data_IF_459323091547
#
_entry.id   IF_459323091547
#
_cell.length_a   1.000
_cell.length_b   1.000
_cell.length_c   1.000
_cell.angle_alpha   90.00
_cell.angle_beta   90.00
_cell.angle_gamma   90.00
#
_symmetry.space_group_name_H-M   'P 1'
#
loop_
_entity.id
_entity.type
_entity.pdbx_description
1 polymer ?
#
# COMPACT_ATOMS: atom_id res chain seq x y z
N UNK A 1 5.65 -1.18 10.40
CA UNK A 1 5.23 0.20 10.16
C UNK A 1 3.86 -0.04 9.10
N UNK A 2 2.65 0.79 9.78
CA UNK A 2 1.14 0.54 8.54
C UNK A 2 1.82 0.93 7.61
N UNK A 3 1.01 -0.12 6.45
CA UNK A 3 0.90 -0.17 4.76
C UNK A 3 0.12 1.36 5.09
N UNK A 4 1.14 1.96 3.93
CA UNK A 4 0.00 3.53 3.32
C UNK A 4 -0.87 3.08 1.78
N UNK A 5 -2.09 2.32 2.40
CA UNK A 5 -2.84 2.17 0.73
C UNK A 5 -3.98 3.39 0.65
N UNK A 6 -3.84 3.39 -0.62
CA UNK A 6 -4.68 4.67 -0.69
C UNK A 6 -6.49 4.22 -0.21
N UNK A 7 -6.92 5.61 0.34
CA UNK A 7 -8.26 5.76 0.24
C UNK A 7 -9.11 5.08 -0.24
N UNK A 8 -9.52 4.97 -1.60
CA UNK A 8 -10.48 4.69 -2.57
C UNK A 8 -9.92 4.47 -3.86
N UNK A 9 -10.38 3.48 -4.48
CA UNK A 9 -9.83 2.93 -6.08
C UNK A 9 -10.05 3.92 -6.78
N UNK A 10 -10.67 5.70 -6.66
CA UNK A 10 -10.24 6.21 -7.54
C UNK A 10 -9.58 7.45 -7.30
N UNK A 11 -9.13 7.24 -6.14
CA UNK A 11 -7.89 8.32 -5.64
C UNK A 11 -6.37 7.52 -6.30
N UNK A 12 -6.49 5.84 -6.24
CA UNK A 12 -5.48 5.34 -6.82
C UNK A 12 -5.45 5.28 -8.06
N UNK A 13 -6.89 5.72 -8.80
CA UNK A 13 -6.56 5.48 -10.22
C UNK A 13 -6.23 6.77 -11.00
N UNK A 14 -6.09 7.79 -10.21
CA UNK A 14 -6.12 9.34 -10.38
C UNK A 14 -4.48 9.46 -10.31
N UNK A 15 -3.93 8.72 -9.04
CA UNK A 15 -2.58 9.17 -8.69
C UNK A 15 -1.82 8.18 -9.51
N UNK A 16 -1.75 7.09 -10.18
CA UNK A 16 -1.50 6.77 -11.14
C UNK A 16 -1.40 6.72 -12.62
N UNK A 17 -2.32 7.62 -13.33
CA UNK A 17 -3.01 7.77 -14.42
C UNK A 17 -2.63 9.01 -14.50
N UNK A 18 -2.06 10.02 -13.66
CA UNK A 18 -1.70 11.71 -13.95
C UNK A 18 -0.61 11.41 -13.97
N UNK A 19 0.38 10.55 -13.93
CA UNK A 19 1.77 10.82 -14.57
C UNK A 19 1.67 10.03 -15.52
N UNK A 20 0.55 8.93 -16.36
CA UNK A 20 0.96 8.54 -17.73
C UNK A 20 -0.19 9.81 -18.57
N UNK A 21 -1.26 9.81 -18.24
CA UNK A 21 -1.65 10.85 -19.04
C UNK A 21 -3.33 11.45 -18.07
N UNK A 22 -2.62 12.81 -17.99
CA UNK A 22 -3.51 13.82 -17.39
C UNK A 22 -5.04 13.20 -17.68
N UNK A 23 -5.15 13.92 -19.19
CA UNK A 23 -6.97 13.86 -19.64
C UNK A 23 -7.63 12.69 -19.11
N UNK A 24 -7.08 11.50 -18.81
CA UNK A 24 -7.56 10.47 -18.29
C UNK A 24 -8.18 10.46 -16.91
N UNK A 25 -7.52 11.52 -16.10
CA UNK A 25 -7.86 11.33 -14.69
C UNK A 25 -9.46 12.18 -14.32
N UNK A 26 -10.11 11.73 -13.19
CA UNK A 26 -11.26 11.45 -13.11
C UNK A 26 -11.51 13.11 -13.34
N UNK A 27 -11.29 14.02 -13.00
CA UNK A 27 -11.43 15.34 -13.18
C UNK A 27 -11.45 15.84 -14.02
N UNK A 28 -10.62 15.30 -14.88
CA UNK A 28 -10.07 16.16 -16.66
C UNK A 28 -11.33 15.34 -17.59
N UNK A 29 -11.91 14.37 -17.07
CA UNK A 29 -12.59 13.39 -18.21
C UNK A 29 -13.78 14.35 -18.67
N UNK A 30 -14.71 15.21 -17.85
CA UNK A 30 -15.44 16.07 -17.97
C UNK A 30 -15.31 16.60 -18.84
N UNK A 31 -14.15 17.35 -19.09
CA UNK A 31 -13.67 18.08 -20.06
C UNK A 31 -13.04 18.05 -21.13
N UNK A 32 -13.36 16.88 -21.56
CA UNK A 32 -12.85 16.34 -22.72
C UNK A 32 -13.63 16.66 -24.18
N UNK A 33 -15.01 16.49 -23.98
CA UNK A 33 -16.04 16.79 -24.63
C UNK A 33 -15.86 18.74 -25.20
N UNK A 34 -15.67 19.14 -24.47
CA UNK A 34 -15.60 20.73 -24.87
C UNK A 34 -13.87 20.57 -25.63
N UNK A 35 -12.87 20.37 -25.09
CA UNK A 35 -11.82 20.52 -25.44
C UNK A 35 -11.33 19.98 -26.91
N UNK A 36 -12.32 19.14 -26.99
CA UNK A 36 -12.13 18.14 -28.48
C UNK A 36 -13.54 18.32 -29.43
N UNK A 37 -14.24 19.24 -29.14
CA UNK A 37 -15.50 19.46 -30.27
C UNK A 37 -15.28 20.12 -31.54
N UNK A 38 -13.85 20.42 -31.57
CA UNK A 38 -13.50 20.99 -33.00
C UNK A 38 -12.36 19.68 -33.69
N UNK A 39 -12.14 18.50 -33.03
CA UNK A 39 -11.50 17.57 -33.24
C UNK A 39 -11.64 17.07 -34.66
N UNK A 40 -10.85 16.74 -35.63
CA UNK A 40 -10.64 16.28 -36.64
C UNK A 40 -10.87 14.77 -36.75
N UNK A 41 -11.33 13.77 -37.55
CA UNK A 41 -11.18 12.39 -37.63
C UNK A 41 -9.83 11.85 -37.50
N UNK A 42 -8.83 12.36 -37.78
CA UNK A 42 -7.32 12.23 -37.66
C UNK A 42 -7.05 12.29 -36.40
N UNK A 43 -7.21 13.60 -35.94
CA UNK A 43 -6.71 13.85 -34.23
C UNK A 43 -7.25 13.06 -33.31
N UNK A 44 -8.52 12.67 -33.95
CA UNK A 44 -9.44 12.17 -33.10
C UNK A 44 -8.69 10.20 -32.83
N UNK A 45 -8.21 9.86 -34.16
CA UNK A 45 -7.28 9.11 -34.16
C UNK A 45 -6.02 9.04 -33.38
N UNK A 46 -5.62 9.80 -33.39
CA UNK A 46 -4.21 9.78 -32.79
C UNK A 46 -4.09 9.85 -31.30
N UNK A 47 -5.40 10.56 -30.79
CA UNK A 47 -5.87 10.56 -29.31
C UNK A 47 -6.50 9.67 -28.97
N UNK A 48 -7.08 8.57 -29.76
CA UNK A 48 -7.43 6.91 -29.39
C UNK A 48 -6.03 6.44 -29.00
N UNK A 49 -5.45 6.47 -30.15
CA UNK A 49 -4.29 5.71 -29.49
C UNK A 49 -3.29 6.44 -28.83
N UNK A 50 -3.25 7.61 -28.93
CA UNK A 50 -2.46 7.49 -27.26
C UNK A 50 -2.82 7.21 -25.80
N UNK A 51 -4.01 7.30 -26.18
CA UNK A 51 -5.25 6.35 -24.75
C UNK A 51 -5.43 4.92 -24.49
N UNK A 52 -5.15 4.80 -25.71
CA UNK A 52 -4.83 3.24 -25.67
C UNK A 52 -3.40 2.71 -25.45
N UNK A 53 -2.23 3.05 -25.39
CA UNK A 53 -1.37 3.64 -24.53
C UNK A 53 -1.09 4.20 -23.31
N UNK A 54 -1.47 4.68 -22.56
CA UNK A 54 -1.75 5.29 -21.48
C UNK A 54 -2.55 4.01 -20.66
N UNK A 55 -3.79 3.21 -20.49
CA UNK A 55 -4.07 2.20 -20.00
C UNK A 55 -3.61 0.98 -20.35
N UNK A 56 -3.07 0.83 -21.38
CA UNK A 56 -1.66 -0.56 -21.23
C UNK A 56 -0.39 -0.10 -19.95
N UNK A 57 0.17 1.34 -20.41
CA UNK A 57 1.29 2.03 -19.30
C UNK A 57 0.00 1.52 -18.08
N UNK A 58 -0.74 1.76 -17.76
CA UNK A 58 -1.68 2.06 -16.23
C UNK A 58 -1.99 0.43 -15.83
N UNK A 59 -2.20 -0.53 -16.64
CA UNK A 59 -2.42 -1.82 -16.32
C UNK A 59 -1.06 -2.27 -15.65
N UNK A 60 0.22 -1.91 -16.58
CA UNK A 60 1.49 -2.28 -15.61
C UNK A 60 1.72 -1.66 -14.47
N UNK A 61 1.66 -0.43 -14.44
CA UNK A 61 1.72 0.78 -12.80
C UNK A 61 1.08 0.12 -11.81
N UNK A 62 -0.40 -0.45 -12.60
CA UNK A 62 -1.69 -0.81 -11.48
C UNK A 62 -0.71 -2.44 -10.75
N UNK A 63 -0.23 -3.41 -11.75
CA UNK A 63 -0.05 -4.84 -11.05
C UNK A 63 1.28 -4.61 -10.38
N UNK A 64 2.12 -3.45 -10.71
CA UNK A 64 3.23 -3.42 -10.31
C UNK A 64 2.87 -2.95 -8.69
N UNK A 65 2.18 -1.86 -8.26
CA UNK A 65 1.58 -1.09 -7.55
C UNK A 65 0.37 -2.28 -6.07
N UNK A 66 0.25 -3.16 -6.61
CA UNK A 66 -0.84 -4.44 -6.14
C UNK A 66 0.18 -5.17 -5.56
N UNK A 67 1.24 -5.47 -6.42
CA UNK A 67 2.31 -6.86 -6.16
C UNK A 67 2.91 -5.76 -4.76
N UNK A 68 3.65 -4.64 -4.54
CA UNK A 68 4.14 -3.96 -4.02
C UNK A 68 3.30 -3.87 -2.49
N UNK A 69 2.09 -3.70 -2.58
CA UNK A 69 1.21 -3.00 -1.57
C UNK A 69 0.94 -4.79 -0.94
N UNK A 70 0.60 -5.88 -1.39
CA UNK A 70 0.97 -7.19 -1.09
C UNK A 70 2.35 -7.69 -0.55
N UNK A 71 3.39 -7.00 -0.38
CA UNK A 71 4.55 -7.38 0.33
C UNK A 71 4.35 -6.60 1.40
N UNK A 72 3.94 -5.34 1.23
CA UNK A 72 3.88 -4.45 2.67
C UNK A 72 3.30 -5.06 3.35
N UNK A 73 2.01 -5.60 3.29
CA UNK A 73 1.02 -6.15 4.19
C UNK A 73 1.43 -7.37 4.73
N UNK A 74 2.36 -8.53 3.78
CA UNK A 74 3.09 -9.48 4.22
C UNK A 74 3.92 -9.43 5.24
N UNK A 75 4.41 -7.92 5.28
CA UNK A 75 5.66 -7.37 6.20
C UNK A 75 5.00 -6.95 7.40
N UNK A 76 4.14 -6.27 7.26
CA UNK A 76 3.56 -6.21 8.32
C UNK A 76 2.85 -6.65 9.37
N UNK A 77 2.27 -7.95 8.63
CA UNK A 77 1.68 -9.15 9.56
C UNK A 77 2.72 -9.57 10.59
N UNK A 78 3.84 -10.14 9.54
CA UNK A 78 5.03 -10.62 10.00
C UNK A 78 5.75 -10.02 11.21
N UNK A 79 5.85 -8.51 11.20
CA UNK A 79 6.10 -7.48 12.32
C UNK A 79 5.45 -7.39 13.90
N UNK A 80 3.82 -7.81 13.14
CA UNK A 80 2.65 -7.90 14.63
C UNK A 80 3.01 -9.18 15.18
N UNK A 81 3.03 -10.38 14.28
CA UNK A 81 3.69 -11.28 14.85
C UNK A 81 4.73 -11.54 16.06
N UNK A 82 5.63 -11.29 15.57
CA UNK A 82 6.63 -11.14 15.98
C UNK A 82 6.92 -10.09 17.08
N UNK A 83 6.39 -9.08 17.36
CA UNK A 83 5.98 -8.12 18.41
C UNK A 83 5.39 -8.90 19.29
N UNK A 84 3.86 -9.26 19.17
CA UNK A 84 3.51 -10.49 20.15
C UNK A 84 4.32 -11.61 20.73
N UNK A 85 5.41 -12.35 19.79
CA UNK A 85 6.13 -13.50 20.57
C UNK A 85 6.59 -12.59 21.23
N UNK A 86 7.45 -11.29 21.01
CA UNK A 86 8.70 -10.67 22.01
C UNK A 86 7.74 -10.44 23.13
N UNK A 87 6.73 -9.87 23.14
CA UNK A 87 6.07 -9.68 24.51
C UNK A 87 5.77 -10.59 25.11
N UNK A 88 5.16 -12.01 24.53
CA UNK A 88 4.91 -12.88 25.48
C UNK A 88 6.45 -13.74 26.02
N UNK A 89 7.40 -13.61 25.47
CA UNK A 89 8.62 -14.50 26.12
C UNK A 89 9.20 -13.27 26.79
N UNK A 90 9.22 -11.80 27.24
CA UNK A 90 9.20 -11.03 28.00
C UNK A 90 8.72 -11.48 29.40
N UNK A 91 7.10 -11.56 28.89
CA UNK A 91 6.36 -11.67 30.25
C UNK A 91 6.21 -13.17 30.99
N UNK A 92 6.79 -14.21 29.75
CA UNK A 92 6.97 -15.43 30.42
C UNK A 92 8.17 -15.21 31.28
N UNK A 93 9.49 -14.72 31.20
CA UNK A 93 10.82 -14.34 31.53
C UNK A 93 10.37 -13.81 32.81
N UNK A 94 9.56 -12.69 32.98
CA UNK A 94 9.19 -11.88 34.10
C UNK A 94 8.66 -12.89 35.17
N UNK A 95 7.46 -13.72 34.89
CA UNK A 95 7.04 -15.09 35.31
C UNK A 95 8.20 -16.25 36.18
N UNK A 96 9.15 -16.24 35.38
CA UNK A 96 10.09 -17.18 35.24
C UNK A 96 11.06 -16.46 36.64
N UNK A 97 11.28 -15.46 36.76
CA UNK A 97 12.57 -14.62 37.96
C UNK A 97 11.25 -14.47 38.52
N UNK A 98 10.00 -14.25 38.74
CA UNK A 98 9.38 -14.04 39.97
C UNK A 98 8.85 -15.31 40.65
N UNK A 99 8.88 -16.32 39.90
CA UNK A 99 8.88 -17.75 40.60
C UNK A 99 10.34 -18.11 41.07
N UNK A 100 11.39 -18.11 40.47
CA UNK A 100 13.12 -18.42 41.54
C UNK A 100 13.20 -17.73 42.68
N UNK A 101 12.51 -16.14 42.50
CA UNK A 101 12.89 -15.92 44.01
C UNK A 101 11.72 -15.82 44.59
N UNK A 102 10.67 -16.42 44.75
CA UNK A 102 10.10 -17.15 45.64
C UNK A 102 10.74 -18.33 45.76
N UNK A 103 11.30 -19.08 45.01
CA UNK A 103 11.56 -20.56 45.62
C UNK A 103 12.69 -21.04 46.04
N UNK A 104 13.85 -20.01 46.22
CA UNK A 104 14.88 -19.78 46.46
C UNK A 104 14.71 -18.18 47.54
N UNK A 105 14.26 -18.80 48.58
CA UNK A 105 14.84 -17.56 50.09
C UNK A 105 15.85 -17.55 50.15
N UNK A 106 16.92 -16.54 50.02
CA UNK A 106 17.94 -16.15 50.54
C UNK A 106 18.51 -17.17 51.70
N UNK A 107 18.94 -17.70 51.35
CA UNK A 107 19.64 -18.79 52.87
C UNK A 107 20.92 -17.52 53.21
N UNK A 108 20.63 -16.87 53.41
CA UNK A 108 21.42 -15.54 54.04
C UNK A 108 21.90 -16.02 55.46
N UNK A 109 23.39 -17.09 55.57
CA UNK A 109 23.63 -16.89 56.37
C UNK A 109 23.98 -15.96 57.84
N UNK A 110 23.94 -16.71 59.67
CA UNK A 110 24.47 -15.89 60.13
C UNK A 110 25.30 -17.28 61.12
#
# INVERSE_FOLDING_TARGET
MKPKIPTSGQQLYDELMAKIELELTTAQLPLLAEKYKDETPEQAKARAERYTKAYAEYDSAYATYMGSAKQQVNQYRKDAFQSLEKEDRTRDQAKLTALDSILLPTTQTV
#
